data_IF_842063328347
#
_entry.id   IF_842063328347
#
_cell.length_a   1.000
_cell.length_b   1.000
_cell.length_c   1.000
_cell.angle_alpha   90.00
_cell.angle_beta   90.00
_cell.angle_gamma   90.00
#
_symmetry.space_group_name_H-M   'P 1'
#
loop_
_entity.id
_entity.type
_entity.pdbx_description
1 polymer ?
#
# COMPACT_ATOMS: atom_id res chain seq x y z
N UNK A 1 11.75 11.79 -3.66
CA UNK A 1 12.65 10.93 -4.58
C UNK A 1 11.89 9.43 -4.14
N UNK A 2 12.01 8.54 -4.84
CA UNK A 2 11.71 7.05 -4.39
C UNK A 2 12.66 6.23 -3.50
N UNK A 3 11.82 5.27 -2.71
CA UNK A 3 12.59 4.32 -1.52
C UNK A 3 13.59 3.50 -2.86
N UNK A 4 14.36 3.29 -2.16
CA UNK A 4 15.49 2.05 -2.44
C UNK A 4 15.71 0.96 -1.26
N UNK A 5 15.68 -0.55 -1.99
CA UNK A 5 16.19 -1.57 -1.55
C UNK A 5 17.69 -2.21 -1.54
N UNK A 6 18.08 -2.73 -0.81
CA UNK A 6 19.16 -3.61 -0.74
C UNK A 6 19.51 -4.73 -1.72
N UNK A 7 19.94 -4.43 -2.68
CA UNK A 7 19.85 -5.40 -3.91
C UNK A 7 20.80 -6.96 -3.35
N UNK A 8 21.56 -6.50 -2.63
CA UNK A 8 23.00 -7.36 -2.36
C UNK A 8 22.28 -8.46 -1.10
N UNK A 9 21.50 -7.73 -0.34
CA UNK A 9 21.42 -8.95 0.38
C UNK A 9 19.85 -9.36 -0.42
N UNK A 10 18.89 -9.53 -0.78
CA UNK A 10 18.00 -9.69 -1.38
C UNK A 10 18.44 -11.03 -2.51
N UNK A 11 19.41 -10.52 -3.41
CA UNK A 11 20.02 -11.27 -4.09
C UNK A 11 20.42 -12.85 -3.27
N UNK A 12 21.03 -12.66 -2.44
CA UNK A 12 21.62 -13.71 -1.55
C UNK A 12 20.88 -14.55 -0.29
N UNK A 13 19.27 -14.25 -0.49
CA UNK A 13 18.64 -14.70 0.23
C UNK A 13 17.43 -15.49 -0.33
N UNK A 14 17.49 -14.90 -2.28
CA UNK A 14 16.95 -15.85 -2.98
C UNK A 14 17.83 -17.11 -3.62
N UNK A 15 18.85 -16.77 -3.77
CA UNK A 15 20.18 -17.73 -4.97
C UNK A 15 19.52 -19.35 -4.32
N UNK A 16 19.22 -19.37 -3.18
CA UNK A 16 19.39 -21.31 -2.73
C UNK A 16 17.73 -21.63 -2.82
N UNK A 17 16.87 -20.45 -3.61
CA UNK A 17 15.60 -21.28 -3.56
C UNK A 17 15.19 -21.71 -4.76
N UNK A 18 14.44 -22.79 -4.58
CA UNK A 18 13.84 -23.66 -6.07
C UNK A 18 12.14 -22.90 -7.02
N UNK A 19 12.25 -22.32 -8.22
CA UNK A 19 11.16 -21.68 -8.35
C UNK A 19 9.98 -22.56 -8.09
N UNK A 20 9.06 -22.09 -7.07
CA UNK A 20 7.73 -22.94 -6.95
C UNK A 20 7.19 -22.09 -6.07
N UNK A 21 5.54 -22.39 -6.39
CA UNK A 21 5.16 -21.25 -5.75
C UNK A 21 4.57 -22.25 -4.31
N UNK A 22 4.40 -21.45 -3.19
CA UNK A 22 3.96 -21.81 -1.74
C UNK A 22 2.54 -20.99 -1.72
N UNK A 23 1.79 -20.04 -1.86
CA UNK A 23 1.41 -19.31 -1.96
C UNK A 23 0.23 -19.01 -3.16
N UNK A 24 -1.33 -18.79 -3.02
CA UNK A 24 -2.42 -18.63 -4.36
C UNK A 24 -2.46 -16.87 -4.59
N UNK A 25 -2.22 -16.21 -3.23
CA UNK A 25 -2.62 -14.45 -2.85
C UNK A 25 -1.65 -14.96 -1.70
N UNK A 26 -0.96 -13.10 -1.17
CA UNK A 26 -0.30 -13.19 -0.05
C UNK A 26 -0.89 -11.92 0.14
N UNK A 27 -0.68 -10.89 1.22
CA UNK A 27 -1.47 -9.97 1.69
C UNK A 27 -0.49 -9.42 2.83
N UNK A 28 1.09 -9.10 2.71
CA UNK A 28 1.66 -8.70 3.99
C UNK A 28 1.29 -7.60 4.50
N UNK A 29 0.58 -7.15 5.89
CA UNK A 29 0.55 -5.92 6.66
C UNK A 29 -0.67 -5.47 7.21
N UNK A 30 -0.44 -4.37 7.86
CA UNK A 30 -2.05 -4.86 9.30
C UNK A 30 -2.70 -4.02 8.18
N UNK A 31 -4.31 -4.72 9.08
CA UNK A 31 -5.48 -4.45 8.59
C UNK A 31 -5.64 -2.62 8.99
N UNK A 32 -4.98 -2.19 10.28
CA UNK A 32 -4.96 -1.28 11.46
C UNK A 32 -6.39 -1.00 11.51
N UNK A 33 -7.69 -2.28 11.91
CA UNK A 33 -8.68 -2.54 12.77
C UNK A 33 -8.93 -2.61 14.04
N UNK A 34 -7.74 -2.11 14.46
CA UNK A 34 -6.97 -2.51 16.14
C UNK A 34 -8.18 -1.23 16.85
N UNK A 35 -8.19 -1.88 17.90
CA UNK A 35 -8.97 -0.92 19.07
C UNK A 35 -8.25 0.74 19.16
N UNK A 36 -6.77 0.69 18.27
CA UNK A 36 -6.84 2.45 18.08
C UNK A 36 -7.19 2.53 16.90
N UNK A 37 -8.17 2.11 16.12
CA UNK A 37 -8.59 2.98 14.94
C UNK A 37 -9.48 4.04 16.10
N UNK A 38 -8.95 5.15 16.38
CA UNK A 38 -8.80 6.67 16.81
C UNK A 38 -9.95 7.32 16.42
N UNK A 39 -10.49 6.55 14.85
CA UNK A 39 -11.76 7.22 14.22
C UNK A 39 -12.88 6.92 14.68
N UNK A 40 -13.11 5.49 15.06
CA UNK A 40 -14.12 4.60 15.28
C UNK A 40 -14.17 5.01 17.59
N UNK A 41 -13.45 5.54 17.70
CA UNK A 41 -13.98 5.60 18.86
C UNK A 41 -14.46 7.49 19.01
N UNK A 42 -14.35 8.27 17.99
CA UNK A 42 -15.16 9.14 18.72
C UNK A 42 -16.74 9.22 18.33
N UNK A 43 -17.12 9.06 18.79
CA UNK A 43 -18.94 8.70 19.32
C UNK A 43 -19.89 10.06 19.13
N UNK A 44 -19.34 11.68 19.64
CA UNK A 44 -19.40 12.31 20.25
C UNK A 44 -20.20 13.72 18.95
N UNK A 45 -19.15 13.52 18.01
CA UNK A 45 -19.35 14.27 16.65
C UNK A 45 -20.98 14.83 16.44
N UNK A 46 -21.27 15.69 15.71
CA UNK A 46 -22.47 16.21 15.65
C UNK A 46 -23.25 15.33 14.48
N UNK A 47 -24.49 14.88 14.49
CA UNK A 47 -24.63 14.48 13.44
C UNK A 47 -24.44 14.78 11.48
N UNK A 48 -24.22 16.01 11.41
CA UNK A 48 -24.15 16.54 10.38
C UNK A 48 -22.52 16.13 9.65
N UNK A 49 -21.58 16.67 10.71
CA UNK A 49 -20.42 16.80 10.44
C UNK A 49 -19.84 15.04 10.59
N UNK A 50 -20.24 13.99 11.41
CA UNK A 50 -20.23 12.83 10.82
C UNK A 50 -20.65 12.40 9.63
N UNK A 51 -21.74 12.33 9.11
CA UNK A 51 -22.69 12.30 8.03
C UNK A 51 -21.81 12.68 7.00
N UNK A 52 -21.15 14.18 6.47
CA UNK A 52 -19.75 14.31 6.00
C UNK A 52 -19.10 13.86 5.28
N UNK A 53 -18.28 13.05 6.92
CA UNK A 53 -17.24 12.52 6.82
C UNK A 53 -17.78 11.29 6.41
N UNK A 54 -18.41 10.57 6.44
CA UNK A 54 -18.90 9.28 5.64
C UNK A 54 -19.07 9.19 4.12
N UNK A 55 -19.98 10.45 4.22
CA UNK A 55 -19.95 10.64 2.39
C UNK A 55 -18.84 10.74 1.83
N UNK A 56 -17.63 11.32 2.32
CA UNK A 56 -16.20 11.44 2.36
C UNK A 56 -15.58 9.63 1.75
N UNK A 57 -15.60 9.21 2.85
CA UNK A 57 -15.13 7.93 2.82
C UNK A 57 -15.76 6.87 2.23
N UNK A 58 -17.29 6.72 1.88
CA UNK A 58 -17.53 6.26 0.82
C UNK A 58 -17.57 6.58 -0.72
N UNK A 59 -17.40 7.97 -0.92
CA UNK A 59 -17.12 8.56 -2.40
C UNK A 59 -15.62 7.93 -2.10
N UNK A 60 -14.88 8.31 -1.84
CA UNK A 60 -12.99 7.73 -2.35
C UNK A 60 -12.87 6.53 -2.30
N UNK A 61 -13.48 5.68 -1.93
CA UNK A 61 -13.46 4.06 -2.17
C UNK A 61 -13.95 3.68 -3.85
N UNK A 62 -14.61 4.57 -4.21
CA UNK A 62 -14.81 4.76 -5.52
C UNK A 62 -13.88 4.92 -6.44
N UNK A 63 -13.12 6.07 -6.38
CA UNK A 63 -11.69 6.52 -7.04
C UNK A 63 -10.51 6.48 -6.09
N UNK A 64 -9.94 5.93 -7.18
CA UNK A 64 -8.54 5.84 -7.37
C UNK A 64 -7.91 6.85 -8.26
N UNK A 65 -6.69 7.26 -7.66
CA UNK A 65 -6.09 8.43 -8.32
C UNK A 65 -6.17 9.92 -7.68
N UNK A 66 -6.91 10.02 -6.66
CA UNK A 66 -7.49 11.46 -6.11
C UNK A 66 -7.42 11.21 -4.86
N UNK A 67 -7.75 12.74 -3.84
CA UNK A 67 -7.11 12.49 -2.35
C UNK A 67 -8.69 13.80 -2.25
N UNK A 68 -10.06 13.16 -2.22
CA UNK A 68 -11.37 13.56 -2.08
C UNK A 68 -11.25 13.77 -0.82
N UNK A 69 -10.12 13.33 0.46
CA UNK A 69 -10.22 14.19 1.89
C UNK A 69 -9.26 15.38 1.80
N UNK A 70 -8.67 15.56 0.96
CA UNK A 70 -7.86 16.53 0.45
C UNK A 70 -8.49 17.77 0.41
N UNK A 71 -9.27 17.45 -1.07
CA UNK A 71 -10.38 18.46 -1.64
C UNK A 71 -11.86 18.76 -0.44
N UNK A 72 -12.42 17.88 0.02
CA UNK A 72 -13.77 18.58 0.80
C UNK A 72 -12.88 18.55 2.54
N UNK A 73 -12.55 18.30 3.27
CA UNK A 73 -12.23 18.02 4.44
C UNK A 73 -10.76 19.43 4.35
N UNK A 74 -11.69 20.73 4.43
CA UNK A 74 -10.63 22.30 4.00
C UNK A 74 -10.63 22.26 5.52
N UNK A 75 -9.80 23.84 5.65
CA UNK A 75 -9.49 24.15 6.73
C UNK A 75 -10.42 24.34 7.56
N UNK A 76 -11.69 24.84 6.85
CA UNK A 76 -12.66 25.37 7.95
C UNK A 76 -13.71 24.09 8.66
N UNK A 77 -13.63 22.56 7.65
CA UNK A 77 -14.25 21.56 8.60
C UNK A 77 -13.19 21.07 9.28
N UNK A 78 -12.24 21.13 9.10
CA UNK A 78 -11.16 20.95 10.20
C UNK A 78 -11.13 21.76 11.57
N UNK A 79 -10.92 22.86 11.54
CA UNK A 79 -11.95 23.89 12.73
C UNK A 79 -12.84 23.66 13.34
N UNK A 80 -14.32 22.96 12.60
CA UNK A 80 -15.76 22.22 13.09
C UNK A 80 -15.29 21.26 13.40
N UNK A 81 -14.40 20.17 13.21
CA UNK A 81 -13.61 18.88 13.93
C UNK A 81 -12.82 19.34 15.26
N UNK A 82 -12.09 20.36 14.97
CA UNK A 82 -11.23 20.96 15.97
C UNK A 82 -12.17 21.20 17.56
N UNK A 83 -13.43 21.56 17.26
CA UNK A 83 -14.45 21.88 18.49
C UNK A 83 -14.79 21.15 19.50
N UNK A 84 -14.69 20.01 18.71
CA UNK A 84 -15.01 18.24 19.75
C UNK A 84 -13.64 17.35 19.36
N UNK A 85 -13.01 17.02 19.16
CA UNK A 85 -11.99 16.74 19.08
C UNK A 85 -10.72 17.41 19.84
N UNK A 86 -10.68 17.13 20.53
CA UNK A 86 -9.25 17.75 21.69
C UNK A 86 -8.15 16.82 21.45
N UNK A 87 -7.16 16.92 20.23
CA UNK A 87 -5.55 16.50 20.30
C UNK A 87 -4.86 17.56 21.17
N UNK A 88 -4.01 16.77 22.29
CA UNK A 88 -2.62 17.44 22.24
C UNK A 88 -1.97 17.06 21.26
N UNK A 89 -1.59 17.59 20.44
CA UNK A 89 -0.40 18.03 19.87
C UNK A 89 1.42 18.83 20.20
N UNK A 90 1.30 19.18 21.37
CA UNK A 90 2.12 19.61 22.01
C UNK A 90 2.18 21.53 21.11
N UNK A 91 3.06 22.03 21.70
CA UNK A 91 2.68 23.53 21.37
C UNK A 91 4.07 23.66 19.72
N UNK A 92 4.22 22.91 19.74
CA UNK A 92 5.57 22.07 18.29
C UNK A 92 4.56 21.61 17.42
N UNK A 93 3.23 21.51 16.89
CA UNK A 93 2.56 20.71 15.74
C UNK A 93 1.21 20.91 15.89
N UNK A 94 0.93 22.49 16.26
CA UNK A 94 -0.07 23.12 16.20
C UNK A 94 -0.48 23.35 14.71
N UNK A 95 0.38 23.66 13.81
CA UNK A 95 0.60 23.79 12.20
C UNK A 95 -0.33 22.33 11.32
N UNK A 96 0.38 21.36 12.14
CA UNK A 96 -0.20 20.28 11.49
C UNK A 96 -1.52 19.68 11.82
N UNK A 97 -2.44 20.44 12.41
CA UNK A 97 -3.82 19.60 12.89
C UNK A 97 -4.78 19.00 11.93
N UNK A 98 -4.38 19.81 10.93
CA UNK A 98 -5.65 19.24 10.01
C UNK A 98 -5.17 18.38 8.85
N UNK A 99 -3.91 18.49 8.65
CA UNK A 99 -3.14 16.97 8.08
C UNK A 99 -3.41 15.72 9.02
N UNK A 100 -3.19 16.11 10.44
CA UNK A 100 -3.97 14.69 11.40
C UNK A 100 -5.20 14.49 11.05
N UNK A 101 -6.06 15.49 11.29
CA UNK A 101 -7.74 15.21 10.89
C UNK A 101 -8.12 14.14 9.57
N UNK A 102 -7.11 15.02 8.64
CA UNK A 102 -7.25 14.56 7.23
C UNK A 102 -6.72 12.72 6.87
N UNK A 103 -5.60 12.52 7.55
CA UNK A 103 -4.71 11.67 7.75
C UNK A 103 -5.75 10.18 8.60
N UNK A 104 -6.55 10.71 9.41
CA UNK A 104 -7.17 9.91 10.44
C UNK A 104 -8.65 9.38 9.52
N UNK A 105 -9.06 10.22 8.62
CA UNK A 105 -10.22 9.73 7.92
C UNK A 105 -9.25 8.86 6.57
N UNK A 106 -8.26 9.07 6.13
CA UNK A 106 -7.70 8.54 4.64
C UNK A 106 -7.33 7.14 5.67
N UNK A 107 -6.81 7.08 6.86
CA UNK A 107 -6.15 5.49 7.60
C UNK A 107 -7.85 4.86 7.81
N UNK A 108 -8.93 5.50 8.34
CA UNK A 108 -10.35 4.72 8.14
C UNK A 108 -10.57 4.29 6.61
N UNK A 109 -10.18 5.01 5.57
CA UNK A 109 -10.58 4.51 4.42
C UNK A 109 -9.76 3.69 4.09
N UNK A 110 -8.82 3.33 4.60
CA UNK A 110 -7.68 2.52 4.16
C UNK A 110 -7.90 1.10 4.66
N UNK A 111 -8.40 0.73 6.15
CA UNK A 111 -9.06 -0.10 7.14
C UNK A 111 -10.35 -0.88 6.17
N UNK A 112 -11.21 0.29 6.04
CA UNK A 112 -12.84 -0.18 5.29
C UNK A 112 -12.56 -1.00 4.00
N UNK A 113 -11.07 -0.52 3.12
CA UNK A 113 -11.14 -0.75 1.54
C UNK A 113 -9.64 -2.69 2.09
N UNK A 114 -9.49 -2.23 3.03
CA UNK A 114 -8.39 -3.93 3.23
C UNK A 114 -9.62 -4.70 3.98
N UNK A 115 -10.72 -4.34 4.73
CA UNK A 115 -11.53 -5.23 5.04
C UNK A 115 -12.52 -5.86 4.02
N UNK A 116 -12.83 -5.12 3.40
CA UNK A 116 -13.56 -5.34 1.73
C UNK A 116 -12.94 -6.16 0.86
N UNK A 117 -11.91 -5.69 0.75
CA UNK A 117 -11.29 -6.49 0.13
C UNK A 117 -10.69 -7.53 0.14
N UNK A 118 -9.88 -7.84 1.11
CA UNK A 118 -10.04 -9.23 2.08
C UNK A 118 -10.79 -10.42 2.38
N UNK A 119 -12.20 -9.65 2.25
CA UNK A 119 -13.47 -10.20 2.44
C UNK A 119 -13.55 -10.69 1.20
N UNK A 120 -14.12 -9.84 -0.02
CA UNK A 120 -14.32 -10.65 -1.12
C UNK A 120 -13.47 -11.48 -1.74
N UNK A 121 -12.22 -11.26 -1.44
CA UNK A 121 -11.04 -12.13 -2.07
C UNK A 121 -10.81 -13.91 -1.37
N UNK A 122 -11.17 -13.45 -0.28
CA UNK A 122 -10.89 -14.79 0.70
C UNK A 122 -12.25 -15.56 0.57
N UNK A 123 -13.07 -15.29 0.12
CA UNK A 123 -14.95 -15.85 -0.04
C UNK A 123 -14.60 -16.81 -1.25
N UNK A 124 -13.58 -16.70 -2.00
CA UNK A 124 -13.27 -17.31 -3.69
C UNK A 124 -11.84 -17.67 -4.00
N UNK A 125 -11.01 -17.76 -3.24
CA UNK A 125 -9.65 -17.70 -3.17
C UNK A 125 -9.18 -17.88 -2.05
N UNK A 126 -7.60 -18.91 -2.22
CA UNK A 126 -6.68 -18.91 -1.08
C UNK A 126 -6.01 -18.06 -0.63
N UNK A 127 -6.36 -17.39 0.54
CA UNK A 127 -5.46 -15.72 0.62
C UNK A 127 -4.60 -15.70 2.03
N UNK A 128 -3.47 -16.09 2.28
CA UNK A 128 -2.52 -15.89 3.22
C UNK A 128 -2.22 -14.56 3.67
N UNK A 129 -2.82 -13.92 5.46
CA UNK A 129 -2.69 -13.01 5.61
C UNK A 129 -1.42 -12.88 6.45
N UNK A 130 0.06 -12.57 5.76
CA UNK A 130 1.01 -12.31 7.14
C UNK A 130 0.20 -10.83 7.72
N UNK A 131 0.50 -10.35 9.08
CA UNK A 131 0.24 -9.37 9.75
C UNK A 131 0.26 -9.76 11.20
N UNK A 132 0.95 -8.85 11.85
CA UNK A 132 0.80 -8.63 13.55
C UNK A 132 -0.83 -9.08 14.38
N UNK A 133 -1.47 -8.96 13.88
CA UNK A 133 -2.53 -9.15 14.49
C UNK A 133 -3.17 -10.42 13.39
N UNK A 134 -3.95 -11.14 14.06
CA UNK A 134 -5.11 -12.06 13.29
C UNK A 134 -6.41 -10.80 13.06
N UNK A 135 -6.79 -10.89 12.01
CA UNK A 135 -8.18 -10.03 12.10
C UNK A 135 -9.68 -11.00 12.12
N UNK A 136 -10.61 -10.23 12.73
CA UNK A 136 -11.66 -11.55 12.73
C UNK A 136 -12.35 -10.97 11.70
N UNK A 137 -13.49 -12.24 11.53
CA UNK A 137 -14.45 -12.19 10.49
C UNK A 137 -14.16 -12.11 9.05
N UNK A 138 -12.50 -12.92 8.97
CA UNK A 138 -12.51 -13.10 7.36
C UNK A 138 -12.50 -14.22 7.18
N UNK A 139 -12.67 -15.03 6.19
CA UNK A 139 -12.13 -16.27 5.68
C UNK A 139 -10.53 -16.32 4.75
N UNK A 140 -10.09 -16.39 5.56
CA UNK A 140 -8.47 -15.87 5.39
C UNK A 140 -7.66 -17.02 6.35
N UNK A 141 -6.12 -17.11 5.39
CA UNK A 141 -5.30 -17.80 5.93
C UNK A 141 -4.40 -17.36 6.95
N UNK A 142 -4.63 -16.81 8.39
CA UNK A 142 -3.61 -16.19 9.08
C UNK A 142 -2.23 -16.68 9.42
N UNK A 143 -0.88 -16.18 9.25
CA UNK A 143 0.44 -16.62 9.41
C UNK A 143 1.08 -15.98 9.74
N UNK A 144 0.67 -15.12 10.78
CA UNK A 144 1.44 -14.08 11.72
C UNK A 144 2.37 -13.18 10.89
N UNK A 145 3.27 -13.10 12.22
CA UNK A 145 4.04 -12.00 11.69
C UNK A 145 5.36 -12.64 10.84
N UNK A 146 5.56 -11.71 9.85
CA UNK A 146 6.78 -11.75 8.51
C UNK A 146 7.86 -11.20 9.11
N UNK A 147 9.18 -11.68 9.63
CA UNK A 147 10.13 -10.73 9.33
C UNK A 147 10.44 -10.18 8.31
N UNK A 148 11.14 -9.00 8.01
CA UNK A 148 11.61 -7.92 6.27
C UNK A 148 12.84 -8.48 5.77
N UNK A 149 13.30 -9.00 6.82
CA UNK A 149 14.93 -9.37 6.06
C UNK A 149 14.38 -10.56 5.74
N UNK A 150 14.08 -11.88 6.51
CA UNK A 150 14.54 -12.95 6.35
C UNK A 150 13.33 -13.81 5.66
N UNK A 151 12.25 -14.02 6.09
CA UNK A 151 10.72 -13.96 5.31
C UNK A 151 10.18 -13.53 4.49
N UNK A 152 10.08 -12.00 4.41
CA UNK A 152 9.40 -11.21 3.20
C UNK A 152 9.98 -11.67 2.01
N UNK A 153 11.15 -11.77 1.30
CA UNK A 153 12.09 -12.20 0.52
C UNK A 153 11.61 -12.97 -0.20
N UNK A 154 11.09 -14.37 0.54
CA UNK A 154 11.34 -15.82 0.02
C UNK A 154 9.53 -15.36 -0.53
N UNK A 155 8.35 -15.09 0.98
CA UNK A 155 6.92 -15.28 0.72
C UNK A 155 6.70 -14.61 -0.70
N UNK A 156 7.40 -13.16 -0.97
CA UNK A 156 7.36 -12.48 -2.32
C UNK A 156 7.43 -13.44 -3.29
N UNK A 157 8.66 -14.13 -3.23
CA UNK A 157 9.38 -14.85 -4.10
C UNK A 157 7.99 -16.38 -4.62
N UNK A 158 7.59 -16.42 -3.75
CA UNK A 158 7.14 -18.03 -3.94
C UNK A 158 5.45 -17.59 -3.65
N UNK A 159 5.05 -16.32 -3.63
CA UNK A 159 3.49 -16.10 -3.94
C UNK A 159 3.39 -16.13 -5.62
N UNK A 160 2.02 -16.49 -5.77
CA UNK A 160 1.63 -16.24 -7.24
C UNK A 160 1.01 -14.97 -7.59
N UNK A 161 0.54 -14.39 -6.26
CA UNK A 161 -0.09 -12.89 -6.48
C UNK A 161 0.15 -12.43 -5.45
N UNK A 162 1.50 -11.10 -5.20
CA UNK A 162 1.45 -10.40 -4.55
C UNK A 162 0.54 -8.90 -3.93
N UNK A 163 -0.64 -9.29 -3.15
CA UNK A 163 -1.72 -7.87 -2.83
C UNK A 163 -0.41 -6.80 -2.48
N UNK A 164 -0.67 -6.01 -3.06
CA UNK A 164 -0.21 -4.79 -2.30
C UNK A 164 -1.80 -3.77 -1.99
N UNK A 165 -1.74 -3.16 -1.09
CA UNK A 165 -2.95 -2.12 -0.91
C UNK A 165 -2.09 -0.77 -0.32
N UNK A 166 -1.81 0.01 -1.01
CA UNK A 166 -1.28 1.17 -0.52
C UNK A 166 -2.23 2.21 0.92
N UNK A 167 -1.56 2.62 1.62
CA UNK A 167 -2.07 3.19 2.60
C UNK A 167 -2.94 4.91 1.89
N UNK A 168 -4.17 4.95 2.39
CA UNK A 168 -4.36 6.61 1.26
C UNK A 168 -3.83 7.66 2.14
N UNK A 169 -3.70 7.25 2.97
CA UNK A 169 -2.19 9.15 3.28
C UNK A 169 -0.54 8.77 3.41
N UNK A 170 -0.39 7.77 2.22
CA UNK A 170 0.51 7.78 1.29
C UNK A 170 0.24 8.88 0.05
N UNK A 171 0.35 9.84 0.10
CA UNK A 171 -0.55 10.62 -0.98
C UNK A 171 0.72 10.86 -2.22
N UNK A 172 2.10 10.73 -2.08
CA UNK A 172 3.01 10.54 -3.09
C UNK A 172 3.73 9.75 -3.22
N UNK A 173 4.42 9.36 -3.71
CA UNK A 173 5.31 8.45 -4.05
C UNK A 173 4.85 6.96 -4.26
N UNK A 174 6.20 5.97 -4.56
CA UNK A 174 5.88 4.40 -4.70
C UNK A 174 6.29 3.87 -3.27
N UNK A 175 5.55 2.76 -2.62
CA UNK A 175 5.71 2.98 -1.63
C UNK A 175 6.71 1.30 -1.69
N UNK A 176 7.78 1.27 -0.63
CA UNK A 176 8.68 0.77 -0.04
C UNK A 176 8.41 -0.88 -0.55
N UNK A 177 7.17 -1.21 0.03
CA UNK A 177 6.30 -2.99 -0.48
C UNK A 177 6.46 -2.92 -1.72
N UNK A 178 6.26 -1.93 -2.73
CA UNK A 178 6.19 -2.21 -4.18
C UNK A 178 7.33 -2.70 -4.74
N UNK A 179 8.71 -2.04 -4.22
CA UNK A 179 10.02 -2.55 -4.04
C UNK A 179 10.45 -3.47 -4.13
N UNK A 180 10.26 -3.82 -2.99
CA UNK A 180 10.25 -4.78 -2.28
C UNK A 180 9.95 -6.28 -2.60
N UNK A 181 8.86 -6.47 -3.13
CA UNK A 181 8.04 -7.35 -4.38
C UNK A 181 8.67 -7.67 -5.42
N UNK A 182 8.70 -6.65 -6.13
CA UNK A 182 9.85 -6.64 -7.68
C UNK A 182 10.92 -6.72 -7.65
N UNK A 183 11.96 -6.51 -6.26
CA UNK A 183 13.23 -6.61 -5.98
C UNK A 183 13.43 -7.58 -5.65
N UNK A 184 12.11 -8.54 -5.18
CA UNK A 184 12.05 -10.17 -4.56
C UNK A 184 11.69 -11.12 -6.18
N UNK A 185 11.54 -10.48 -7.25
CA UNK A 185 11.19 -11.49 -8.59
C UNK A 185 9.60 -11.76 -8.02
N UNK A 186 9.27 -11.33 -7.67
CA UNK A 186 7.39 -11.24 -6.99
C UNK A 186 6.63 -10.82 -7.98
N UNK A 187 5.49 -11.18 -8.22
CA UNK A 187 4.59 -10.37 -9.35
C UNK A 187 4.06 -9.67 -8.19
N UNK A 188 3.58 -8.68 -8.56
CA UNK A 188 2.68 -7.75 -8.23
C UNK A 188 1.65 -7.01 -8.83
N UNK A 189 0.61 -7.58 -8.18
CA UNK A 189 -1.22 -6.73 -8.10
C UNK A 189 -1.13 -5.71 -6.99
N UNK A 190 -1.52 -3.85 -7.33
CA UNK A 190 -1.63 -3.46 -6.19
C UNK A 190 -2.77 -2.34 -6.68
N UNK A 191 -3.52 -1.28 -5.60
CA UNK A 191 -4.51 -0.09 -6.31
C UNK A 191 -3.52 0.58 -6.87
N UNK A 192 -3.75 1.43 -8.03
CA UNK A 192 -3.55 1.98 -8.93
C UNK A 192 -2.96 3.77 -8.10
N UNK A 193 -1.87 4.48 -8.25
CA UNK A 193 -1.09 5.08 -7.52
C UNK A 193 -0.38 5.97 -9.04
N UNK A 194 -0.59 7.15 -9.25
CA UNK A 194 -0.27 8.35 -10.01
C UNK A 194 1.29 7.69 -10.49
N UNK A 195 2.20 7.72 -9.73
CA UNK A 195 3.53 7.96 -9.55
C UNK A 195 4.06 6.55 -10.31
N UNK A 196 3.42 5.58 -10.34
CA UNK A 196 3.67 4.28 -11.12
C UNK A 196 4.00 4.87 -12.53
N UNK A 197 3.25 5.66 -13.35
CA UNK A 197 3.20 5.60 -14.67
C UNK A 197 4.68 6.38 -14.97
N UNK A 198 5.69 6.72 -13.59
CA UNK A 198 6.95 7.21 -13.88
C UNK A 198 7.77 6.52 -14.52
N UNK A 199 7.62 5.23 -14.11
CA UNK A 199 8.61 4.51 -13.79
C UNK A 199 8.22 2.64 -14.59
N UNK A 200 7.22 2.45 -14.50
CA UNK A 200 5.92 1.22 -14.44
C UNK A 200 5.15 1.14 -15.75
N UNK A 201 4.88 0.25 -16.36
CA UNK A 201 4.07 -0.01 -17.72
C UNK A 201 3.04 -0.93 -16.83
N UNK A 202 2.07 -0.58 -16.74
CA UNK A 202 0.78 -1.32 -16.62
C UNK A 202 0.48 -2.68 -17.54
N UNK A 203 0.34 -4.12 -16.66
CA UNK A 203 0.81 -5.43 -17.35
C UNK A 203 1.76 -5.80 -18.00
N UNK A 204 3.31 -4.97 -17.68
CA UNK A 204 4.00 -5.09 -18.38
C UNK A 204 5.73 -5.52 -17.04
N UNK A 205 5.38 -4.50 -16.42
CA UNK A 205 6.23 -4.53 -15.32
C UNK A 205 5.77 -4.73 -13.66
N UNK A 206 4.70 -4.37 -13.53
CA UNK A 206 3.29 -4.75 -12.59
C UNK A 206 2.34 -4.64 -12.91
N UNK A 207 1.23 -5.40 -12.33
CA UNK A 207 -0.26 -4.99 -12.57
C UNK A 207 -0.87 -4.14 -11.42
N UNK A 208 -1.49 -3.19 -11.73
CA UNK A 208 -2.61 -2.73 -10.69
C UNK A 208 -4.05 -2.73 -11.15
N UNK A 209 -5.07 -2.36 -10.24
CA UNK A 209 -6.32 -2.01 -10.40
C UNK A 209 -6.90 -0.48 -10.02
N UNK A 210 -7.75 -0.37 -10.81
CA UNK A 210 -8.71 0.78 -10.66
C UNK A 210 -9.87 0.45 -9.89
N UNK A 211 -10.18 -0.32 -9.46
CA UNK A 211 -11.65 -0.85 -8.79
C UNK A 211 -11.59 -2.42 -8.54
N UNK A 212 -12.93 -2.47 -7.50
CA UNK A 212 -13.22 -3.59 -6.75
C UNK A 212 -13.36 -5.09 -8.06
N UNK A 213 -14.17 -4.55 -8.90
CA UNK A 213 -14.39 -5.71 -9.93
C UNK A 213 -12.99 -5.45 -10.86
N UNK A 214 -12.26 -4.96 -11.41
CA UNK A 214 -11.05 -4.82 -12.11
C UNK A 214 -10.20 -6.00 -10.91
N UNK A 215 -9.86 -5.53 -9.57
CA UNK A 215 -9.28 -6.77 -9.20
C UNK A 215 -9.63 -8.26 -8.58
N UNK A 216 -10.74 -8.11 -8.84
CA UNK A 216 -11.10 -9.44 -8.74
C UNK A 216 -11.19 -10.26 -10.56
N UNK A 217 -11.28 -9.93 -11.02
CA UNK A 217 -10.96 -10.26 -13.01
C UNK A 217 -9.76 -10.24 -13.19
N UNK A 218 -8.79 -9.64 -12.17
CA UNK A 218 -7.21 -9.50 -12.42
C UNK A 218 -6.72 -10.44 -11.77
N UNK A 219 -7.33 -10.93 -10.72
CA UNK A 219 -6.70 -12.56 -9.67
C UNK A 219 -7.40 -13.31 -10.04
N UNK A 220 -8.26 -13.47 -10.92
CA UNK A 220 -8.94 -14.82 -11.13
C UNK A 220 -8.33 -14.90 -13.04
N UNK A 221 -8.06 -14.25 -13.67
CA UNK A 221 -6.80 -13.79 -14.59
C UNK A 221 -5.23 -14.71 -14.48
N UNK A 222 -4.74 -13.66 -13.33
CA UNK A 222 -3.76 -13.93 -13.26
C UNK A 222 -3.28 -15.67 -12.73
N UNK A 223 -4.16 -15.49 -11.89
CA UNK A 223 -3.76 -17.09 -11.42
C UNK A 223 -3.74 -18.21 -12.20
N UNK A 224 -4.66 -18.06 -13.14
CA UNK A 224 -4.27 -18.91 -14.11
C UNK A 224 -3.17 -19.05 -15.20
N UNK A 225 -2.62 -17.65 -15.31
CA UNK A 225 -1.51 -17.43 -16.48
C UNK A 225 -0.85 -17.37 -15.85
N UNK A 226 0.42 -18.38 -15.61
CA UNK A 226 1.51 -18.12 -14.61
C UNK A 226 3.00 -18.11 -15.43
N UNK A 227 2.62 -18.23 -16.98
CA UNK A 227 3.95 -17.24 -17.80
C UNK A 227 3.92 -15.97 -17.59
N UNK A 228 2.77 -15.68 -18.13
CA UNK A 228 2.27 -14.16 -18.01
C UNK A 228 2.70 -13.78 -16.51
N UNK A 229 2.25 -14.13 -15.83
CA UNK A 229 3.06 -13.38 -14.20
C UNK A 229 4.59 -13.78 -14.36
N UNK A 230 5.16 -14.41 -14.62
CA UNK A 230 6.62 -14.80 -14.52
C UNK A 230 7.18 -13.49 -15.40
N UNK A 231 6.81 -13.30 -16.72
CA UNK A 231 7.60 -12.72 -17.33
C UNK A 231 7.34 -11.02 -16.91
N UNK A 232 5.76 -10.61 -16.26
CA UNK A 232 5.75 -9.55 -15.16
C UNK A 232 6.85 -9.49 -14.62
N UNK A 233 6.70 -10.48 -13.57
CA UNK A 233 7.91 -10.49 -12.67
C UNK A 233 9.25 -10.00 -12.76
N UNK A 234 9.42 -10.62 -13.88
CA UNK A 234 11.10 -10.67 -14.37
C UNK A 234 10.87 -8.76 -14.84
N UNK A 235 10.25 -8.62 -15.66
CA UNK A 235 9.97 -7.38 -16.40
C UNK A 235 10.32 -5.79 -14.68
N UNK A 236 9.65 -6.22 -13.68
CA UNK A 236 9.21 -5.54 -13.02
C UNK A 236 10.17 -5.48 -11.89
N UNK A 237 11.27 -6.61 -12.02
CA UNK A 237 12.74 -6.70 -11.23
C UNK A 237 13.99 -5.98 -11.97
N UNK A 238 13.58 -6.24 -13.37
CA UNK A 238 14.29 -5.14 -13.67
C UNK A 238 14.49 -3.66 -14.01
N UNK A 239 13.40 -3.07 -13.60
CA UNK A 239 12.95 -1.82 -13.78
C UNK A 239 13.33 -1.53 -12.30
N UNK A 240 13.42 -2.32 -11.15
CA UNK A 240 13.63 -2.06 -9.76
C UNK A 240 15.03 -2.18 -9.54
N UNK A 241 15.84 -2.85 -10.29
CA UNK A 241 17.27 -3.14 -10.23
C UNK A 241 17.71 -2.05 -10.76
N UNK A 242 17.25 -1.45 -12.11
CA UNK A 242 17.59 -0.20 -12.84
C UNK A 242 17.74 1.33 -12.42
N UNK A 243 16.12 1.66 -11.49
CA UNK A 243 15.85 2.43 -10.78
C UNK A 243 15.75 2.52 -9.30
N UNK A 244 15.40 1.70 -8.42
CA UNK A 244 15.57 1.59 -6.93
C UNK A 244 16.63 0.85 -6.02
N UNK A 245 17.82 0.43 -6.78
CA UNK A 245 19.08 -0.04 -5.80
C UNK A 245 19.24 1.55 -4.85
N UNK A 246 19.59 1.50 -3.74
CA UNK A 246 20.90 2.17 -3.15
C UNK A 246 22.05 2.85 -3.67
N UNK A 247 22.75 2.22 -4.86
CA UNK A 247 23.51 2.85 -5.27
C UNK A 247 23.26 3.50 -6.63
N UNK A 248 21.87 3.89 -6.95
CA UNK A 248 21.46 4.38 -7.98
C UNK A 248 20.79 5.83 -7.15
N UNK A 249 20.30 5.97 -5.97
CA UNK A 249 19.80 6.79 -5.35
C UNK A 249 20.14 7.55 -5.00
N UNK A 250 21.00 7.11 -3.88
CA UNK A 250 22.57 7.49 -3.43
C UNK A 250 23.26 8.77 -4.55
N UNK A 251 23.43 8.25 -5.92
CA UNK A 251 24.12 8.88 -6.84
C UNK A 251 22.97 9.55 -6.91
N UNK A 252 21.50 9.68 -7.19
CA UNK A 252 20.81 10.67 -7.70
C UNK A 252 20.81 12.10 -6.33
N UNK A 253 20.89 11.36 -5.06
CA UNK A 253 20.90 12.45 -4.30
C UNK A 253 22.12 13.00 -4.01
N UNK A 254 23.14 12.79 -4.23
CA UNK A 254 24.42 13.49 -4.24
C UNK A 254 24.21 14.48 -5.64
N UNK A 255 24.21 14.04 -6.67
CA UNK A 255 23.88 14.51 -7.99
C UNK A 255 23.20 16.30 -7.56
N UNK A 256 21.87 15.77 -7.06
CA UNK A 256 21.14 17.10 -6.50
C UNK A 256 21.15 17.65 -5.30
N UNK A 257 22.43 17.52 -4.48
CA UNK A 257 22.59 18.01 -3.65
C UNK A 257 23.78 18.53 -3.68
N UNK A 258 24.17 18.42 -4.90
CA UNK A 258 25.60 19.00 -4.74
C UNK A 258 26.07 19.61 -6.25
N UNK A 259 24.81 19.77 -7.06
CA UNK A 259 24.74 20.49 -8.58
C UNK A 259 25.38 21.52 -7.74
N UNK A 260 26.68 21.58 -8.71
CA UNK A 260 27.18 23.30 -8.43
C UNK A 260 26.31 24.00 -9.47
N UNK A 261 25.75 25.38 -8.88
CA UNK A 261 25.39 26.32 -9.94
C UNK A 261 26.65 26.64 -10.55
N UNK A 262 27.12 26.36 -11.63
CA UNK A 262 27.58 27.15 -12.95
C UNK A 262 26.98 27.86 -13.88
N UNK A 263 26.32 28.69 -13.31
CA UNK A 263 25.97 29.89 -14.14
C UNK A 263 25.97 31.27 -13.19
#
# INVERSE_FOLDING_TARGET
>A
MPLAYNRPRLDRTLISLQPHYEHDITFLGSLYDDAYDFFDQIHYLPPYLKGYIHAIIDAQQQIYGADLCNCLFDHEKCKEMAMYVKVDFGTQYSDYRDDVFRNMIRKKITVLERRKILSMIGQKYNVDLYSSQNPSGLEIHYKGYADYDHQMPNIFYTSKINLNITLRSILSGIPLRVIDILGAHGFLLTNYQLEFTDYFSNHEDLVWYDNYEDLMDKIRFYLAHEKERERIAQNGNLKAQKYFTYDRLLQKIFDLAFETTCG
#
